data_IF_124469117120
#
_entry.id   IF_124469117120
#
_cell.length_a   1.000
_cell.length_b   1.000
_cell.length_c   1.000
_cell.angle_alpha   90.00
_cell.angle_beta   90.00
_cell.angle_gamma   90.00
#
_symmetry.space_group_name_H-M   'P 1'
#
loop_
_entity.id
_entity.type
_entity.pdbx_description
1 polymer ?
#
# COMPACT_ATOMS: atom_id res chain seq x y z
N UNK A 1 26.12 -7.42 5.68
CA UNK A 1 25.03 -8.12 5.54
C UNK A 1 24.44 -7.22 6.63
N UNK A 2 23.12 -6.77 6.24
CA UNK A 2 21.67 -6.33 7.38
C UNK A 2 21.04 -7.65 8.02
N UNK A 3 21.32 -7.11 9.11
CA UNK A 3 20.26 -8.13 10.11
C UNK A 3 19.03 -8.03 9.87
N UNK A 4 17.82 -8.45 9.52
CA UNK A 4 16.57 -8.30 9.63
C UNK A 4 16.17 -8.24 11.07
N UNK A 5 15.50 -7.30 11.48
CA UNK A 5 15.09 -7.45 12.91
C UNK A 5 13.78 -7.02 12.87
N UNK A 6 13.18 -8.23 13.65
CA UNK A 6 11.71 -8.40 13.73
C UNK A 6 11.20 -7.46 14.32
N UNK A 7 11.35 -6.71 15.08
CA UNK A 7 10.57 -5.23 15.33
C UNK A 7 10.80 -3.98 14.43
N UNK A 8 11.55 -4.11 13.46
CA UNK A 8 12.02 -3.48 12.70
C UNK A 8 10.83 -3.38 11.52
N UNK A 9 11.00 -4.63 10.87
CA UNK A 9 9.82 -5.08 9.91
C UNK A 9 8.43 -5.30 10.32
N UNK A 10 7.92 -5.46 11.58
CA UNK A 10 7.00 -5.37 12.08
C UNK A 10 6.08 -3.76 11.88
N UNK A 11 7.26 -2.85 12.84
CA UNK A 11 6.85 -1.39 12.86
C UNK A 11 6.60 -0.88 11.20
N UNK A 12 7.75 -1.08 10.62
CA UNK A 12 7.47 -0.75 9.11
C UNK A 12 6.38 -1.37 8.15
N UNK A 13 6.06 -2.42 8.25
CA UNK A 13 5.05 -2.88 7.60
C UNK A 13 3.86 -2.73 7.97
N UNK A 14 3.64 -2.31 9.78
CA UNK A 14 2.08 -1.76 10.04
C UNK A 14 1.87 -0.44 9.55
N UNK A 15 3.38 0.70 9.78
CA UNK A 15 3.14 1.91 9.08
C UNK A 15 2.27 1.98 7.90
N UNK A 16 2.99 0.84 6.78
CA UNK A 16 2.73 0.91 5.56
C UNK A 16 1.47 0.81 5.28
N UNK A 17 0.82 -0.69 6.16
CA UNK A 17 -0.54 -0.39 5.93
C UNK A 17 -1.56 0.21 6.44
N UNK A 18 -0.98 0.88 7.67
CA UNK A 18 -2.02 2.21 8.24
C UNK A 18 -2.27 3.09 7.15
N UNK A 19 -1.06 3.65 6.82
CA UNK A 19 -1.08 4.72 5.44
C UNK A 19 -1.80 4.62 4.22
N UNK A 20 -1.43 3.38 3.79
CA UNK A 20 -2.59 2.90 2.58
C UNK A 20 -3.75 2.76 2.96
N UNK A 21 -4.47 1.54 4.07
CA UNK A 21 -5.75 1.72 4.65
C UNK A 21 -6.63 3.33 4.79
N UNK A 22 -5.11 4.19 5.31
CA UNK A 22 -6.11 5.71 5.46
C UNK A 22 -6.35 6.00 4.04
N UNK A 23 -5.78 5.56 2.86
CA UNK A 23 -5.89 6.22 1.54
C UNK A 23 -4.68 7.86 1.26
N UNK A 24 -3.39 7.82 2.42
CA UNK A 24 -2.49 8.50 2.37
C UNK A 24 -1.62 8.33 1.34
N UNK A 25 -1.30 8.96 0.65
CA UNK A 25 0.16 9.39 0.13
C UNK A 25 0.27 7.28 -0.86
N UNK A 26 -1.07 6.98 -1.34
CA UNK A 26 -0.42 5.12 -1.40
C UNK A 26 0.48 4.92 -2.64
N UNK A 27 1.11 5.90 -3.43
CA UNK A 27 1.76 5.17 -4.78
C UNK A 27 3.11 5.83 -3.78
N UNK A 28 3.27 6.87 -3.23
CA UNK A 28 4.56 6.38 -1.93
C UNK A 28 4.77 5.81 -1.66
N UNK A 29 3.84 4.98 -0.57
CA UNK A 29 4.10 4.19 0.32
C UNK A 29 4.51 2.96 -0.50
N UNK A 30 3.94 2.22 -1.86
CA UNK A 30 3.78 1.25 -2.56
C UNK A 30 5.41 1.28 -3.29
N UNK A 31 5.79 2.59 -3.49
CA UNK A 31 7.35 2.22 -3.88
C UNK A 31 8.29 2.43 -2.76
N UNK A 32 7.83 2.63 -1.79
CA UNK A 32 8.62 2.36 -0.38
C UNK A 32 8.46 1.20 0.14
N UNK A 33 7.15 0.50 0.13
CA UNK A 33 7.12 -1.08 0.17
C UNK A 33 8.25 -2.18 -0.99
N UNK A 34 8.15 -1.50 -1.86
CA UNK A 34 8.96 -2.38 -2.81
C UNK A 34 10.44 -1.98 -2.97
N UNK A 35 10.93 -0.65 -2.48
CA UNK A 35 12.26 -1.05 -1.65
C UNK A 35 12.27 -1.17 -0.31
N UNK A 36 12.16 -1.40 -0.03
CA UNK A 36 12.33 -2.16 1.34
C UNK A 36 12.31 -3.69 1.18
N UNK A 37 11.54 -4.49 -0.07
CA UNK A 37 11.81 -5.86 -0.84
C UNK A 37 13.22 -5.73 -1.04
N UNK A 38 13.80 -4.65 -1.96
CA UNK A 38 14.78 -4.71 -2.52
C UNK A 38 15.85 -5.05 -1.01
N UNK A 39 15.84 -4.46 -0.52
CA UNK A 39 17.01 -4.21 0.84
C UNK A 39 16.57 -4.93 1.75
N UNK A 40 15.72 -6.61 1.45
CA UNK A 40 15.35 -7.08 1.96
C UNK A 40 14.81 -7.44 3.66
N UNK A 41 13.97 -5.86 3.82
CA UNK A 41 13.45 -5.75 4.72
C UNK A 41 12.22 -6.57 5.28
N UNK A 42 11.56 -6.13 3.79
CA UNK A 42 10.14 -7.26 3.58
C UNK A 42 10.37 -8.20 2.48
N UNK A 43 9.57 -9.05 2.64
CA UNK A 43 9.33 -10.21 1.57
C UNK A 43 8.21 -10.07 0.70
N UNK A 44 8.01 -11.15 -0.18
CA UNK A 44 7.02 -11.18 -1.03
C UNK A 44 5.57 -11.53 -0.39
N UNK A 45 5.46 -12.41 0.76
CA UNK A 45 4.12 -12.08 1.22
C UNK A 45 4.11 -10.90 2.32
N UNK A 46 4.83 -9.57 2.44
CA UNK A 46 4.42 -8.68 3.07
C UNK A 46 4.01 -8.11 2.10
N UNK A 47 4.67 -7.81 0.75
CA UNK A 47 4.26 -7.08 -0.57
C UNK A 47 2.66 -7.42 -1.41
N UNK A 48 2.24 -8.60 -1.13
CA UNK A 48 1.07 -9.08 -1.77
C UNK A 48 -0.18 -8.17 -0.61
N UNK A 49 0.22 -8.70 0.25
CA UNK A 49 -0.50 -7.92 1.68
C UNK A 49 -0.85 -6.81 1.64
N UNK A 50 0.54 -5.87 1.35
CA UNK A 50 0.34 -4.10 0.96
C UNK A 50 -0.36 -3.63 -0.62
N UNK A 51 0.03 -4.86 -1.35
CA UNK A 51 -0.52 -4.33 -3.05
C UNK A 51 -2.48 -5.00 -2.76
N UNK A 52 -2.78 -5.73 -1.90
CA UNK A 52 -4.04 -5.70 -1.70
C UNK A 52 -4.58 -4.53 -1.26
N UNK A 53 -4.32 -3.79 -0.35
CA UNK A 53 -4.85 -2.46 0.40
C UNK A 53 -5.23 -2.05 -0.34
N UNK A 54 -3.48 -1.44 -1.38
CA UNK A 54 -3.60 -0.62 -2.19
C UNK A 54 -4.73 -1.20 -3.22
N UNK A 55 -4.19 -2.09 -3.88
CA UNK A 55 -5.77 -2.14 -4.76
C UNK A 55 -7.02 -1.95 -4.10
N UNK A 56 -7.51 -2.48 -3.32
CA UNK A 56 -8.54 -1.94 -2.72
C UNK A 56 -8.85 -0.58 -2.55
N UNK A 57 -8.18 0.51 -2.18
CA UNK A 57 -8.22 1.59 -2.48
C UNK A 57 -8.53 2.44 -3.81
N UNK A 58 -7.35 1.74 -4.89
CA UNK A 58 -7.85 2.17 -6.47
C UNK A 58 -8.89 1.99 -6.72
N UNK A 59 -9.27 0.54 -6.47
CA UNK A 59 -10.89 0.24 -6.77
C UNK A 59 -12.22 0.97 -6.24
N UNK A 60 -11.75 1.41 -4.73
CA UNK A 60 -13.41 2.45 -4.32
C UNK A 60 -12.63 3.62 -5.04
N UNK A 61 -11.32 4.43 -5.13
CA UNK A 61 -11.96 5.46 -6.52
C UNK A 61 -12.46 5.28 -7.52
N UNK A 62 -11.90 4.32 -8.32
CA UNK A 62 -12.92 4.02 -9.50
C UNK A 62 -14.43 3.95 -9.64
N UNK A 63 -14.53 3.17 -8.40
CA UNK A 63 -15.98 3.18 -8.08
C UNK A 63 -16.68 4.68 -7.98
N UNK A 64 -15.57 5.26 -7.05
CA UNK A 64 -16.03 6.72 -6.69
C UNK A 64 -16.11 7.68 -8.06
N UNK A 65 -15.51 7.36 -8.91
CA UNK A 65 -15.52 7.96 -10.22
C UNK A 65 -16.11 7.99 -11.39
N UNK A 66 -16.43 6.25 -11.10
CA UNK A 66 -17.37 6.33 -12.05
C UNK A 66 -19.23 6.39 -11.52
N UNK A 67 -18.77 6.95 -10.64
CA UNK A 67 -20.80 7.54 -9.59
C UNK A 67 -20.60 8.51 -9.70
N UNK A 68 -19.76 9.23 -9.76
CA UNK A 68 -19.44 11.05 -9.98
C UNK A 68 -19.82 10.95 -11.71
N UNK A 69 -18.74 10.35 -12.72
CA UNK A 69 -18.97 10.45 -14.16
C UNK A 69 -20.60 10.59 -14.21
N UNK A 70 -21.45 9.31 -13.53
CA UNK A 70 -22.34 9.49 -13.95
C UNK A 70 -23.43 10.39 -13.65
N UNK A 71 -22.98 11.07 -12.59
CA UNK A 71 -24.17 12.38 -12.18
C UNK A 71 -24.23 13.25 -13.05
N UNK A 72 -22.49 13.60 -13.67
CA UNK A 72 -22.49 14.64 -14.35
C UNK A 72 -22.76 14.34 -16.26
N UNK A 73 -23.22 13.06 -15.97
CA UNK A 73 -23.75 12.98 -17.47
C UNK A 73 -25.55 13.21 -17.50
N UNK A 74 -26.23 13.19 -16.37
CA UNK A 74 -27.50 13.62 -16.54
C UNK A 74 -27.31 15.49 -15.86
#
# INVERSE_FOLDING_TARGET
MAIKSKARHDLTLRSIKREIAAGRDVAYWLDRTYAHLDSGLLDADDIAEVEALAQAYYDALDAKDKANAEKITQ
#
